data_IF_629962760333
#
_entry.id   IF_629962760333
#
_cell.length_a   1.000
_cell.length_b   1.000
_cell.length_c   1.000
_cell.angle_alpha   90.00
_cell.angle_beta   90.00
_cell.angle_gamma   90.00
#
_symmetry.space_group_name_H-M   'P 1'
#
loop_
_entity.id
_entity.type
_entity.pdbx_description
1 polymer ?
#
# COMPACT_ATOMS: atom_id res chain seq x y z
N UNK A 1 5.93 -5.36 -11.14
CA UNK A 1 5.96 -4.64 -10.45
C UNK A 1 5.41 -5.18 -8.83
N UNK A 2 5.70 -4.95 -7.40
CA UNK A 2 5.11 -5.68 -6.43
C UNK A 2 3.55 -5.85 -6.10
N UNK A 3 3.01 -6.51 -5.79
CA UNK A 3 1.64 -6.51 -5.15
C UNK A 3 1.93 -6.38 -3.77
N UNK A 4 1.25 -5.60 -3.06
CA UNK A 4 0.92 -5.60 -1.60
C UNK A 4 -0.45 -5.60 -0.87
N UNK A 5 -0.67 -5.67 0.29
CA UNK A 5 -2.03 -5.74 1.36
C UNK A 5 -1.17 -5.31 2.18
N UNK A 6 -2.64 -4.97 3.00
CA UNK A 6 -2.75 -4.40 4.13
C UNK A 6 -3.51 -4.60 4.97
N UNK A 7 -3.94 -4.45 6.21
CA UNK A 7 -5.12 -4.19 6.62
C UNK A 7 -5.40 -2.85 7.52
N UNK A 8 -6.68 -2.49 7.50
CA UNK A 8 -6.87 -0.99 8.06
C UNK A 8 -8.70 -0.99 8.52
N UNK A 9 -9.12 -0.60 9.57
CA UNK A 9 -10.38 -0.76 9.71
C UNK A 9 -11.34 -1.55 9.49
N UNK A 10 -10.10 -3.03 10.06
CA UNK A 10 -10.68 -4.35 9.88
C UNK A 10 -11.09 -4.75 8.65
N UNK A 11 -10.71 -4.16 7.59
CA UNK A 11 -10.76 -4.28 6.39
C UNK A 11 -9.88 -4.94 5.71
N UNK A 12 -9.12 -5.51 4.84
CA UNK A 12 -7.85 -6.03 3.94
C UNK A 12 -8.27 -5.21 2.58
N UNK A 13 -7.26 -4.23 2.47
CA UNK A 13 -6.95 -3.90 0.72
C UNK A 13 -5.66 -4.51 0.33
N UNK A 14 -5.75 -4.16 -0.45
CA UNK A 14 -4.80 -4.35 -1.89
C UNK A 14 -4.36 -3.31 -2.66
N UNK A 15 -3.00 -3.23 -3.18
CA UNK A 15 -2.37 -2.39 -4.40
C UNK A 15 -1.62 -2.88 -4.99
N UNK A 16 -0.78 -1.92 -5.24
CA UNK A 16 0.64 -2.01 -5.94
C UNK A 16 1.15 -1.22 -5.85
N UNK A 17 2.86 -1.64 -4.93
CA UNK A 17 4.23 -1.42 -4.73
C UNK A 17 4.37 -0.66 -5.50
N UNK A 18 4.44 1.27 -5.22
CA UNK A 18 5.20 1.88 -6.29
C UNK A 18 6.53 2.12 -6.00
N UNK A 19 7.03 2.53 -4.35
CA UNK A 19 7.95 3.07 -3.65
C UNK A 19 8.09 2.34 -2.71
N UNK A 20 9.29 2.10 -2.64
CA UNK A 20 9.86 2.25 -0.89
C UNK A 20 10.72 2.74 -0.17
N UNK A 21 10.60 2.93 0.78
CA UNK A 21 11.42 3.93 2.42
C UNK A 21 12.07 3.38 3.26
N UNK A 22 12.66 3.93 3.35
CA UNK A 22 13.73 2.70 5.08
C UNK A 22 11.95 3.10 5.98
N UNK A 23 10.96 3.45 6.14
CA UNK A 23 10.32 3.50 6.92
C UNK A 23 8.77 2.76 6.57
N UNK A 24 8.33 3.25 5.02
CA UNK A 24 7.53 3.06 4.65
C UNK A 24 7.16 2.28 3.50
N UNK A 25 6.21 1.90 2.74
CA UNK A 25 5.64 1.92 1.72
C UNK A 25 4.66 2.50 1.41
N UNK A 26 4.82 3.08 -0.38
CA UNK A 26 3.99 3.73 -0.84
C UNK A 26 2.95 2.21 -2.19
N UNK A 27 1.58 2.50 -2.30
CA UNK A 27 1.42 1.46 -2.64
C UNK A 27 -0.02 2.34 -3.57
N UNK A 28 -0.41 1.62 -4.80
CA UNK A 28 -1.55 2.78 -5.11
C UNK A 28 -2.53 1.71 -5.29
N UNK A 29 -3.73 2.16 -4.89
CA UNK A 29 -4.66 1.42 -4.45
C UNK A 29 -5.45 1.04 -6.29
N UNK A 30 -7.13 0.54 -5.75
CA UNK A 30 -7.84 0.36 -7.37
C UNK A 30 -8.32 1.74 -7.28
N UNK A 31 -8.57 2.25 -6.78
CA UNK A 31 -9.17 3.99 -7.17
C UNK A 31 -8.92 4.70 -7.12
N UNK A 32 -6.72 4.51 -7.48
CA UNK A 32 -5.94 5.32 -8.23
C UNK A 32 -4.99 6.58 -7.31
N UNK A 33 -5.60 6.30 -5.67
CA UNK A 33 -5.09 6.73 -4.54
C UNK A 33 -3.37 6.10 -4.28
N UNK A 34 -3.11 6.76 -3.72
CA UNK A 34 -1.33 6.21 -3.18
C UNK A 34 -1.56 5.88 -1.24
N UNK A 35 -1.76 4.99 -1.00
CA UNK A 35 -1.26 4.92 0.41
C UNK A 35 -0.07 4.48 0.91
N UNK A 36 -0.19 5.33 1.96
CA UNK A 36 1.24 5.25 2.70
C UNK A 36 1.35 4.65 3.88
N UNK A 37 1.70 3.14 3.69
CA UNK A 37 1.84 2.15 4.45
C UNK A 37 2.85 2.10 5.37
N UNK A 38 3.46 2.24 6.92
CA UNK A 38 4.18 2.16 7.61
C UNK A 38 4.50 0.78 7.74
N UNK A 39 5.92 0.87 7.94
CA UNK A 39 7.04 -0.81 7.62
C UNK A 39 6.91 -1.40 9.43
#
# INVERSE_FOLDING_TARGET
>A
MAKVSWMWGGKRYSGTLIRETKTHKFARTENGKIKKIKK
#
